data_IF_840910134894
#
_entry.id   IF_840910134894
#
_cell.length_a   1.000
_cell.length_b   1.000
_cell.length_c   1.000
_cell.angle_alpha   90.00
_cell.angle_beta   90.00
_cell.angle_gamma   90.00
#
_symmetry.space_group_name_H-M   'P 1'
#
loop_
_entity.id
_entity.type
_entity.pdbx_description
1 polymer ?
#
# COMPACT_ATOMS: atom_id res chain seq x y z
N UNK A 1 -27.66 -38.43 27.95
CA UNK A 1 -28.16 -37.67 26.52
C UNK A 1 -27.09 -36.81 25.60
N UNK A 2 -26.70 -37.20 24.34
CA UNK A 2 -26.38 -36.45 23.19
C UNK A 2 -24.88 -36.35 22.85
N UNK A 3 -24.10 -36.91 23.07
CA UNK A 3 -23.48 -37.31 21.25
C UNK A 3 -22.70 -36.17 20.45
N UNK A 4 -21.59 -36.23 20.41
CA UNK A 4 -20.34 -36.00 19.39
C UNK A 4 -20.10 -36.92 18.25
N UNK A 5 -20.69 -36.24 16.95
CA UNK A 5 -20.25 -36.70 15.54
C UNK A 5 -19.71 -35.18 14.79
N UNK A 6 -19.23 -35.56 13.97
CA UNK A 6 -18.84 -36.85 12.94
C UNK A 6 -17.48 -36.62 11.98
N UNK A 7 -16.39 -36.71 11.63
CA UNK A 7 -15.50 -36.70 10.96
C UNK A 7 -16.07 -36.91 8.76
N UNK A 8 -15.98 -35.71 8.55
CA UNK A 8 -16.07 -35.75 6.87
C UNK A 8 -14.95 -35.37 6.25
N UNK A 9 -14.58 -36.57 5.82
CA UNK A 9 -13.28 -36.45 4.43
C UNK A 9 -13.76 -37.26 3.27
N UNK A 10 -13.79 -36.51 2.49
CA UNK A 10 -14.25 -37.04 1.10
C UNK A 10 -12.65 -37.43 0.49
N UNK A 11 -13.52 -39.24 -0.16
CA UNK A 11 -12.72 -39.24 -1.82
C UNK A 11 -13.28 -39.22 -2.83
N UNK A 12 -12.55 -38.88 -4.55
CA UNK A 12 -13.28 -38.94 -5.46
C UNK A 12 -13.75 -40.22 -6.03
N UNK A 13 -14.79 -40.40 -7.14
CA UNK A 13 -13.85 -41.84 -7.37
C UNK A 13 -13.66 -41.78 -9.19
N UNK A 14 -12.53 -43.24 -9.01
CA UNK A 14 -12.15 -43.15 -10.41
C UNK A 14 -13.01 -43.45 -11.66
N UNK A 15 -12.42 -42.90 -12.78
CA UNK A 15 -12.97 -43.41 -14.30
C UNK A 15 -13.03 -44.90 -14.72
N UNK A 16 -14.06 -45.13 -16.13
CA UNK A 16 -13.95 -46.32 -16.31
C UNK A 16 -13.25 -46.02 -17.83
N UNK A 17 -13.19 -47.40 -18.43
CA UNK A 17 -12.27 -47.21 -19.72
C UNK A 17 -13.46 -47.67 -20.73
N UNK A 18 -13.65 -47.21 -22.34
CA UNK A 18 -13.95 -47.51 -23.42
C UNK A 18 -12.47 -47.30 -24.37
N UNK A 19 -11.99 -48.70 -25.44
CA UNK A 19 -12.96 -49.09 -25.87
C UNK A 19 -12.38 -49.52 -27.14
N UNK A 20 -11.51 -50.38 -27.69
CA UNK A 20 -10.36 -50.18 -29.08
C UNK A 20 -11.62 -51.03 -30.19
N UNK A 21 -11.05 -50.43 -31.32
CA UNK A 21 -11.88 -50.32 -32.70
C UNK A 21 -10.13 -50.68 -33.61
N UNK A 22 -10.76 -51.98 -34.24
CA UNK A 22 -10.14 -52.81 -35.29
C UNK A 22 -9.78 -52.00 -36.84
N UNK A 23 -9.34 -51.57 -38.12
CA UNK A 23 -9.90 -51.83 -38.75
C UNK A 23 -9.00 -51.76 -39.91
N UNK A 24 -8.48 -52.59 -40.93
CA UNK A 24 -7.23 -52.67 -42.08
C UNK A 24 -7.04 -51.41 -42.96
N UNK A 25 -5.56 -52.49 -43.52
CA UNK A 25 -4.71 -51.46 -44.44
C UNK A 25 -5.04 -52.63 -45.90
N UNK A 26 -4.61 -52.33 -46.95
CA UNK A 26 -4.57 -53.16 -48.14
C UNK A 26 -3.21 -53.44 -48.65
N UNK A 27 -2.96 -54.35 -49.53
CA UNK A 27 -1.81 -54.89 -49.75
C UNK A 27 -0.93 -53.47 -51.27
N UNK A 28 0.33 -53.96 -51.37
CA UNK A 28 1.00 -53.68 -52.69
C UNK A 28 1.51 -54.83 -53.16
N UNK A 29 1.54 -54.68 -54.65
CA UNK A 29 2.07 -55.55 -55.34
C UNK A 29 1.83 -55.18 -57.16
N UNK A 30 3.24 -55.00 -57.78
CA UNK A 30 3.46 -55.60 -58.75
C UNK A 30 4.54 -54.68 -59.30
N UNK A 31 5.51 -56.03 -60.61
CA UNK A 31 6.87 -55.30 -60.32
C UNK A 31 7.19 -55.86 -62.17
N UNK A 32 7.88 -54.80 -63.09
CA UNK A 32 8.70 -54.98 -63.94
C UNK A 32 8.20 -55.30 -65.11
N UNK A 33 8.56 -54.61 -66.55
CA UNK A 33 10.04 -55.28 -67.15
C UNK A 33 9.73 -54.10 -69.06
N UNK A 34 11.01 -54.19 -69.44
CA UNK A 34 11.38 -53.17 -70.10
C UNK A 34 11.30 -53.01 -72.04
N UNK A 35 11.76 -51.29 -72.28
CA UNK A 35 12.51 -51.26 -73.39
C UNK A 35 12.10 -50.80 -75.05
N UNK A 36 12.60 -49.83 -75.44
CA UNK A 36 13.06 -49.94 -76.73
C UNK A 36 13.57 -48.09 -76.86
N UNK A 37 14.76 -48.53 -77.57
CA UNK A 37 15.85 -46.98 -77.71
C UNK A 37 15.80 -46.29 -78.99
N UNK A 38 16.50 -45.33 -79.96
CA UNK A 38 15.90 -43.69 -79.30
C UNK A 38 15.67 -42.75 -80.52
N UNK A 39 14.91 -42.06 -80.78
CA UNK A 39 15.00 -41.27 -82.13
C UNK A 39 15.93 -39.95 -81.98
N UNK A 40 16.37 -39.58 -82.92
CA UNK A 40 17.50 -38.39 -82.82
C UNK A 40 16.50 -37.17 -83.15
N UNK A 41 15.51 -36.74 -82.45
CA UNK A 41 15.06 -35.50 -82.34
C UNK A 41 15.01 -35.07 -80.70
N UNK A 42 16.55 -35.56 -80.05
CA UNK A 42 16.95 -34.96 -79.02
C UNK A 42 17.33 -33.72 -78.70
N UNK A 43 17.98 -33.66 -80.04
CA UNK A 43 19.37 -32.17 -79.93
C UNK A 43 18.60 -30.96 -79.68
N UNK A 44 17.61 -30.33 -80.12
CA UNK A 44 16.95 -29.75 -80.67
C UNK A 44 16.49 -28.75 -79.40
N UNK A 45 15.26 -30.01 -79.61
CA UNK A 45 14.33 -30.20 -78.10
C UNK A 45 15.34 -30.05 -77.00
N UNK A 46 16.16 -30.77 -76.81
CA UNK A 46 17.18 -30.49 -75.22
C UNK A 46 18.20 -29.01 -75.37
N UNK A 47 17.86 -28.23 -75.89
CA UNK A 47 18.79 -26.84 -76.44
C UNK A 47 17.33 -26.10 -75.90
N UNK A 48 16.06 -25.91 -76.79
CA UNK A 48 14.50 -25.49 -76.14
C UNK A 48 14.06 -25.88 -74.59
N UNK A 49 14.53 -27.40 -74.38
CA UNK A 49 14.05 -27.51 -73.01
C UNK A 49 14.95 -26.98 -72.02
N UNK A 50 16.79 -26.86 -72.01
CA UNK A 50 17.75 -25.90 -71.32
C UNK A 50 17.36 -24.56 -71.48
N UNK A 51 17.02 -23.81 -72.21
CA UNK A 51 16.84 -22.81 -72.38
C UNK A 51 15.12 -22.17 -71.64
N UNK A 52 14.10 -23.03 -71.70
CA UNK A 52 13.46 -23.18 -70.76
C UNK A 52 13.50 -23.63 -69.42
N UNK A 53 14.31 -24.44 -68.62
CA UNK A 53 15.00 -25.34 -67.68
C UNK A 53 15.91 -23.88 -67.58
N UNK A 54 16.55 -22.68 -67.77
CA UNK A 54 17.33 -21.88 -67.06
C UNK A 54 16.17 -20.68 -66.80
N UNK A 55 15.37 -20.19 -67.72
CA UNK A 55 14.25 -19.18 -67.49
C UNK A 55 13.42 -19.96 -66.15
N UNK A 56 13.15 -20.58 -66.19
CA UNK A 56 12.14 -21.29 -65.24
C UNK A 56 13.36 -21.57 -63.92
N UNK A 57 14.45 -21.37 -63.55
CA UNK A 57 15.50 -21.57 -63.14
C UNK A 57 15.82 -19.87 -62.25
N UNK A 58 15.25 -19.14 -63.15
CA UNK A 58 16.12 -18.28 -63.10
C UNK A 58 14.44 -17.06 -62.06
N UNK A 59 13.03 -17.40 -63.06
CA UNK A 59 12.02 -16.93 -62.38
C UNK A 59 11.89 -17.61 -60.77
N UNK A 60 12.42 -18.87 -60.64
CA UNK A 60 12.89 -19.59 -59.47
C UNK A 60 13.54 -18.98 -58.62
N UNK A 61 14.50 -18.51 -58.79
CA UNK A 61 15.88 -17.88 -58.09
C UNK A 61 15.16 -16.60 -57.69
N UNK A 62 14.78 -15.75 -58.60
CA UNK A 62 14.15 -14.54 -58.82
C UNK A 62 12.71 -14.63 -57.49
N UNK A 63 12.16 -15.45 -57.78
CA UNK A 63 10.61 -15.83 -56.59
C UNK A 63 11.28 -16.29 -55.04
N UNK A 64 12.31 -16.92 -55.40
CA UNK A 64 12.37 -17.11 -54.08
C UNK A 64 13.68 -16.14 -53.28
N UNK A 65 13.97 -15.40 -53.58
CA UNK A 65 14.71 -14.12 -53.50
C UNK A 65 13.39 -13.06 -53.09
N UNK A 66 12.57 -12.94 -53.82
CA UNK A 66 11.09 -12.32 -53.42
C UNK A 66 10.35 -12.81 -52.21
N UNK A 67 10.97 -14.00 -51.94
CA UNK A 67 9.89 -14.76 -50.48
C UNK A 67 10.73 -14.18 -49.08
N UNK A 68 11.97 -13.81 -49.32
CA UNK A 68 13.00 -13.93 -48.83
C UNK A 68 12.87 -12.63 -48.01
N UNK A 69 12.22 -11.08 -48.58
CA UNK A 69 12.09 -9.94 -48.32
C UNK A 69 10.95 -9.80 -47.41
N UNK A 70 9.58 -10.64 -47.60
CA UNK A 70 8.57 -11.14 -46.47
C UNK A 70 8.82 -11.49 -45.11
N UNK A 71 9.90 -12.04 -45.15
CA UNK A 71 10.22 -12.45 -43.14
C UNK A 71 10.98 -11.28 -42.04
N UNK A 72 11.28 -10.36 -42.78
CA UNK A 72 12.26 -9.21 -41.85
C UNK A 72 10.68 -8.60 -41.23
N UNK A 73 9.66 -8.53 -41.86
CA UNK A 73 8.83 -7.58 -40.88
C UNK A 73 7.86 -8.55 -39.98
N UNK A 74 7.74 -9.91 -39.96
CA UNK A 74 7.20 -10.69 -39.33
C UNK A 74 8.65 -10.81 -38.00
N UNK A 75 9.74 -11.34 -37.90
CA UNK A 75 10.87 -10.90 -37.22
C UNK A 75 11.08 -9.93 -36.32
N UNK A 76 10.58 -8.92 -36.78
CA UNK A 76 10.82 -7.59 -35.77
C UNK A 76 9.78 -6.99 -35.17
N UNK A 77 8.31 -7.18 -35.37
CA UNK A 77 7.47 -7.53 -34.64
C UNK A 77 7.53 -8.57 -33.82
N UNK A 78 7.79 -9.88 -34.11
CA UNK A 78 8.03 -10.77 -32.60
C UNK A 78 8.67 -10.68 -31.56
N UNK A 79 10.32 -9.98 -32.59
CA UNK A 79 11.37 -9.62 -31.19
C UNK A 79 10.94 -8.29 -30.54
N UNK A 80 9.88 -7.66 -30.93
CA UNK A 80 9.28 -6.25 -30.38
C UNK A 80 8.46 -6.85 -29.22
N UNK A 81 7.43 -7.96 -29.53
CA UNK A 81 6.71 -8.35 -28.36
C UNK A 81 6.76 -9.23 -27.83
N UNK A 82 8.22 -10.15 -28.23
CA UNK A 82 9.16 -10.65 -27.30
C UNK A 82 9.39 -9.87 -25.87
N UNK A 83 10.55 -8.73 -26.50
CA UNK A 83 10.95 -7.90 -25.75
C UNK A 83 10.13 -6.97 -24.56
N UNK A 84 8.76 -6.77 -25.04
CA UNK A 84 7.63 -6.14 -24.14
C UNK A 84 7.15 -7.07 -23.50
N UNK A 85 7.04 -8.61 -23.52
CA UNK A 85 7.03 -9.27 -22.68
C UNK A 85 7.75 -9.66 -21.54
N UNK A 86 9.07 -9.73 -21.86
CA UNK A 86 10.20 -9.57 -21.04
C UNK A 86 10.99 -8.47 -20.71
N UNK A 87 10.70 -6.84 -20.61
CA UNK A 87 10.95 -5.98 -20.30
C UNK A 87 9.54 -5.58 -18.99
N UNK A 88 10.10 -5.27 -17.76
CA UNK A 88 9.16 -4.67 -17.24
C UNK A 88 7.77 -3.26 -17.85
N UNK A 89 6.62 -3.49 -17.42
CA UNK A 89 5.77 -2.65 -18.33
C UNK A 89 6.44 -1.38 -17.52
N UNK A 90 6.61 -0.26 -19.03
CA UNK A 90 6.93 1.45 -17.75
C UNK A 90 5.87 1.55 -16.63
N UNK A 91 6.27 1.55 -15.76
CA UNK A 91 5.16 2.36 -14.82
C UNK A 91 3.97 3.08 -15.13
N UNK A 92 2.96 2.87 -14.95
CA UNK A 92 1.95 4.08 -15.11
C UNK A 92 2.37 5.63 -14.50
N UNK A 93 2.08 6.72 -15.31
CA UNK A 93 1.90 7.83 -14.60
C UNK A 93 2.27 8.06 -13.36
N UNK A 94 0.44 7.77 -12.92
CA UNK A 94 0.50 7.62 -11.43
C UNK A 94 1.46 7.11 -10.57
N UNK A 95 1.84 5.77 -11.18
CA UNK A 95 3.34 4.75 -10.31
C UNK A 95 4.32 5.33 -9.86
N UNK A 96 4.60 6.03 -11.20
CA UNK A 96 5.77 7.11 -11.19
C UNK A 96 5.66 8.20 -9.84
N UNK A 97 4.83 8.78 -9.80
CA UNK A 97 4.66 10.23 -9.21
C UNK A 97 4.19 9.38 -7.80
N UNK A 98 3.67 7.95 -7.56
CA UNK A 98 3.35 7.31 -6.32
C UNK A 98 4.72 7.41 -5.60
N UNK A 99 6.01 6.52 -6.47
CA UNK A 99 7.58 6.51 -5.73
C UNK A 99 7.74 7.82 -5.25
N UNK A 100 7.50 8.77 -6.02
CA UNK A 100 7.78 10.10 -5.71
C UNK A 100 7.34 10.72 -4.42
N UNK A 101 5.93 10.42 -4.21
CA UNK A 101 5.25 10.69 -3.13
C UNK A 101 5.81 9.79 -1.79
N UNK A 102 5.93 8.44 -2.39
CA UNK A 102 6.67 7.48 -1.25
C UNK A 102 8.16 7.97 -0.60
N UNK A 103 8.77 8.29 -1.27
CA UNK A 103 10.04 8.93 -0.94
C UNK A 103 10.11 10.31 0.06
N UNK A 104 8.91 11.46 -0.93
CA UNK A 104 8.33 12.60 0.32
C UNK A 104 8.13 12.37 1.27
N UNK A 105 7.46 11.08 1.39
CA UNK A 105 6.66 10.81 2.61
C UNK A 105 7.79 10.19 3.90
N UNK A 106 8.69 9.69 3.45
CA UNK A 106 10.35 9.30 4.07
C UNK A 106 10.79 10.02 4.74
N UNK A 107 11.42 11.54 3.43
CA UNK A 107 11.97 12.46 4.29
C UNK A 107 11.30 13.78 4.84
N UNK A 108 9.73 13.89 4.60
CA UNK A 108 8.66 14.39 5.82
C UNK A 108 8.63 13.72 7.01
N UNK A 109 8.97 12.32 7.18
CA UNK A 109 8.82 11.78 8.72
C UNK A 109 10.18 11.93 9.48
N UNK A 110 11.26 12.53 8.68
CA UNK A 110 12.79 12.31 8.80
C UNK A 110 13.08 13.74 9.34
N UNK A 111 11.87 14.81 9.42
CA UNK A 111 11.69 16.22 9.56
C UNK A 111 12.76 16.80 8.33
N UNK A 112 13.12 16.44 6.86
CA UNK A 112 13.85 16.77 5.98
C UNK A 112 12.67 17.26 4.78
N UNK A 113 12.43 18.77 5.45
CA UNK A 113 11.25 19.08 4.50
C UNK A 113 11.39 19.80 3.29
N UNK A 114 12.79 20.33 3.30
CA UNK A 114 12.96 20.67 1.44
C UNK A 114 13.27 19.43 1.18
N UNK A 115 13.85 18.34 1.03
CA UNK A 115 14.16 17.02 0.16
C UNK A 115 12.64 16.39 0.05
N UNK A 116 11.30 16.67 1.32
CA UNK A 116 9.96 16.38 0.91
C UNK A 116 9.19 16.92 -0.06
N UNK A 117 9.56 18.53 -0.52
CA UNK A 117 9.03 19.38 -0.86
C UNK A 117 9.30 19.65 -2.12
N UNK A 118 10.97 19.42 -2.59
CA UNK A 118 11.07 19.00 -3.69
C UNK A 118 10.93 17.27 -4.28
N UNK A 119 10.44 16.42 -3.59
CA UNK A 119 10.13 15.03 -4.40
C UNK A 119 8.43 15.29 -4.50
N UNK A 120 7.84 16.10 -3.51
CA UNK A 120 6.43 16.58 -3.68
C UNK A 120 5.73 17.12 -4.92
N UNK A 121 6.66 17.82 -5.30
CA UNK A 121 7.02 18.97 -6.73
C UNK A 121 7.16 18.04 -7.80
N UNK A 122 8.17 17.36 -7.68
CA UNK A 122 8.58 16.20 -8.90
C UNK A 122 7.55 15.01 -9.18
N UNK A 123 6.78 14.72 -7.96
CA UNK A 123 5.39 13.91 -8.20
C UNK A 123 4.26 14.52 -8.96
N UNK A 124 4.07 15.86 -8.75
CA UNK A 124 2.82 16.45 -9.16
C UNK A 124 3.30 17.09 -10.70
N UNK A 125 4.89 17.48 -11.33
CA UNK A 125 5.21 17.01 -12.42
C UNK A 125 5.01 16.45 -13.38
N UNK A 126 4.66 14.85 -12.74
CA UNK A 126 4.54 13.43 -13.42
C UNK A 126 3.02 13.82 -13.59
N UNK A 127 2.37 13.61 -12.19
CA UNK A 127 0.71 13.37 -12.52
C UNK A 127 0.47 14.88 -11.85
N UNK A 128 -0.05 15.72 -12.58
CA UNK A 128 -0.41 17.48 -11.86
C UNK A 128 -2.17 17.02 -11.00
N UNK A 129 -2.54 15.86 -11.70
CA UNK A 129 -3.72 15.63 -10.70
C UNK A 129 -3.87 14.41 -9.98
N UNK A 130 -2.50 14.34 -8.69
CA UNK A 130 -2.31 13.39 -7.63
C UNK A 130 -3.12 14.05 -6.42
N UNK A 131 -4.31 13.73 -6.25
CA UNK A 131 -4.66 14.49 -4.91
C UNK A 131 -3.89 13.89 -3.76
N UNK A 132 -2.85 12.72 -3.61
CA UNK A 132 -2.31 12.61 -2.63
C UNK A 132 -1.00 13.01 -2.52
N UNK A 133 -0.50 13.74 -3.65
CA UNK A 133 0.48 14.54 -3.45
C UNK A 133 0.29 16.05 -2.78
N UNK A 134 -0.81 16.37 -3.18
CA UNK A 134 -1.43 17.99 -2.66
C UNK A 134 -1.76 17.60 -1.29
N UNK A 135 -1.82 16.56 -0.53
CA UNK A 135 -2.57 16.16 1.03
C UNK A 135 -1.17 16.05 1.31
N UNK A 136 0.34 15.57 0.97
CA UNK A 136 1.48 15.72 1.46
C UNK A 136 1.89 17.05 1.42
N UNK A 137 1.22 17.74 -0.29
CA UNK A 137 2.10 19.02 0.43
C UNK A 137 1.22 20.28 1.15
N UNK A 138 -0.19 19.60 1.27
CA UNK A 138 -0.77 20.01 3.08
C UNK A 138 -0.01 20.01 3.74
N UNK A 139 0.70 18.92 4.33
CA UNK A 139 1.08 18.22 5.75
C UNK A 139 2.05 19.62 5.59
N UNK A 140 3.64 19.14 4.64
CA UNK A 140 4.51 20.05 4.66
C UNK A 140 4.70 21.84 4.91
N UNK A 141 3.41 21.99 4.20
CA UNK A 141 3.24 23.49 4.25
C UNK A 141 2.78 23.74 5.80
N UNK A 142 1.75 23.05 6.26
CA UNK A 142 1.36 22.51 7.88
C UNK A 142 2.39 23.18 9.09
N UNK A 143 3.70 21.70 8.74
CA UNK A 143 5.06 22.45 9.57
C UNK A 143 5.79 23.19 9.27
N UNK A 144 5.57 23.68 8.15
CA UNK A 144 6.71 25.29 7.79
C UNK A 144 5.58 25.94 8.37
N UNK A 145 4.90 25.81 8.89
CA UNK A 145 3.53 27.16 9.73
C UNK A 145 3.37 28.15 8.53
N UNK A 146 3.29 27.64 7.42
CA UNK A 146 2.46 28.10 6.02
C UNK A 146 0.81 27.98 6.29
N UNK A 147 0.37 28.38 7.10
CA UNK A 147 -1.53 28.21 7.19
C UNK A 147 -2.09 28.35 5.95
N UNK A 148 -1.96 28.87 5.30
CA UNK A 148 -3.02 29.33 4.01
C UNK A 148 -2.20 28.92 2.88
N UNK A 149 -1.47 28.05 2.59
CA UNK A 149 -0.78 27.18 1.70
C UNK A 149 -1.16 26.06 1.79
N UNK A 150 -1.15 25.35 2.86
CA UNK A 150 -1.53 24.15 3.85
C UNK A 150 -3.24 24.27 3.56
N UNK A 151 -3.99 25.27 3.76
CA UNK A 151 -5.34 24.78 3.40
C UNK A 151 -5.42 24.92 2.04
N UNK A 152 -4.53 25.90 1.38
CA UNK A 152 -4.80 25.89 -0.46
C UNK A 152 -4.77 24.54 -1.06
N UNK A 153 -3.38 23.72 -0.44
CA UNK A 153 -2.91 22.27 -1.11
C UNK A 153 -4.10 21.43 -0.18
N UNK A 154 -4.70 21.18 0.80
CA UNK A 154 -5.78 20.16 1.12
C UNK A 154 -6.79 20.30 0.33
N UNK A 155 -7.35 21.56 -0.02
CA UNK A 155 -9.04 22.38 -0.27
C UNK A 155 -8.54 21.75 -2.13
N UNK A 156 -7.12 21.70 -2.41
CA UNK A 156 -6.72 21.38 -3.96
C UNK A 156 -6.94 19.54 -4.23
N UNK A 157 -6.09 18.93 -3.27
CA UNK A 157 -6.47 17.60 -2.68
C UNK A 157 -8.16 16.99 -2.82
N UNK A 158 -8.69 17.60 -2.19
CA UNK A 158 -10.14 17.16 -1.95
C UNK A 158 -10.89 17.53 -3.15
N UNK A 159 -10.45 18.51 -3.78
CA UNK A 159 -11.07 18.68 -5.24
C UNK A 159 -10.69 17.95 -6.39
N UNK A 160 -9.34 17.52 -6.31
CA UNK A 160 -8.87 16.00 -7.03
C UNK A 160 -9.80 14.94 -6.88
N UNK A 161 -9.74 14.69 -5.20
CA UNK A 161 -10.81 13.22 -5.58
C UNK A 161 -12.08 12.83 -5.50
N UNK A 162 -12.50 14.40 -6.18
CA UNK A 162 -14.12 13.78 -6.59
C UNK A 162 -13.94 14.17 -7.97
N UNK A 163 -12.99 14.62 -8.60
CA UNK A 163 -12.75 14.71 -10.38
C UNK A 163 -12.70 13.61 -11.12
N UNK A 164 -11.02 12.78 -10.20
CA UNK A 164 -10.26 11.84 -10.90
C UNK A 164 -10.75 10.40 -10.16
N UNK A 165 -11.04 9.64 -10.88
CA UNK A 165 -11.00 7.75 -10.37
C UNK A 165 -10.38 7.53 -8.89
N UNK A 166 -10.50 8.17 -7.72
CA UNK A 166 -9.51 7.87 -6.50
C UNK A 166 -10.04 6.62 -5.76
N UNK A 167 -9.15 5.70 -5.36
CA UNK A 167 -9.83 4.45 -4.40
C UNK A 167 -10.31 5.18 -3.23
N UNK A 168 -11.12 4.50 -2.38
CA UNK A 168 -11.24 5.04 -1.50
C UNK A 168 -10.58 4.81 -0.16
N UNK A 169 -9.49 4.23 -0.16
CA UNK A 169 -8.11 4.34 0.63
C UNK A 169 -7.23 5.64 0.17
N UNK A 170 -7.49 6.40 -0.69
CA UNK A 170 -6.52 7.45 -0.88
C UNK A 170 -7.13 8.28 -0.65
N UNK A 171 -8.92 8.48 -0.89
CA UNK A 171 -9.69 9.42 -0.67
C UNK A 171 -9.93 9.42 1.14
N UNK A 172 -9.76 8.83 1.60
CA UNK A 172 -9.40 8.49 3.28
C UNK A 172 -8.80 8.98 4.01
N UNK A 173 -7.31 8.64 3.35
CA UNK A 173 -5.73 9.74 3.48
C UNK A 173 -6.54 11.13 3.70
N UNK A 174 -6.50 11.66 2.43
CA UNK A 174 -6.45 12.87 1.96
C UNK A 174 -7.26 13.61 3.44
N UNK A 175 -8.71 13.02 3.58
CA UNK A 175 -9.97 13.47 4.35
C UNK A 175 -9.06 13.34 5.57
N UNK A 176 -8.20 12.53 6.05
CA UNK A 176 -7.54 12.19 7.45
C UNK A 176 -6.78 13.30 7.60
N UNK A 177 -5.67 13.70 6.76
CA UNK A 177 -4.65 14.76 6.85
C UNK A 177 -5.23 16.20 7.07
N UNK A 178 -6.51 16.54 6.19
CA UNK A 178 -6.91 17.06 6.40
C UNK A 178 -7.65 17.76 7.50
N UNK A 179 -7.96 16.49 7.97
CA UNK A 179 -8.93 16.74 9.52
C UNK A 179 -7.99 16.77 10.66
N UNK A 180 -6.53 16.46 10.51
CA UNK A 180 -6.01 16.63 11.33
C UNK A 180 -5.71 17.89 11.82
N UNK A 181 -5.13 18.53 10.28
CA UNK A 181 -4.83 19.80 9.45
C UNK A 181 -5.88 20.82 10.49
N UNK A 182 -7.21 20.74 10.17
CA UNK A 182 -8.13 21.43 11.13
C UNK A 182 -8.14 21.14 12.43
N UNK A 183 -8.00 20.13 12.88
CA UNK A 183 -8.03 19.83 14.08
C UNK A 183 -6.88 21.14 15.17
N UNK A 184 -5.72 21.07 14.06
CA UNK A 184 -4.68 22.17 14.67
C UNK A 184 -4.40 23.44 14.53
N UNK A 185 -5.52 23.84 13.86
CA UNK A 185 -6.34 24.99 13.79
C UNK A 185 -7.51 25.38 14.75
N UNK A 186 -7.51 24.49 15.47
CA UNK A 186 -9.03 24.69 16.49
C UNK A 186 -10.42 24.45 15.92
N UNK A 187 -9.85 24.47 14.42
CA UNK A 187 -11.43 23.91 13.97
C UNK A 187 -11.94 22.56 13.83
N UNK A 188 -13.13 22.40 15.53
CA UNK A 188 -12.84 21.00 15.58
C UNK A 188 -14.23 20.39 15.12
N UNK A 189 -15.04 21.09 15.10
CA UNK A 189 -16.31 20.25 14.32
C UNK A 189 -16.28 20.11 12.85
N UNK A 190 -15.37 21.01 11.84
CA UNK A 190 -14.97 20.41 10.96
C UNK A 190 -13.85 19.45 10.45
N UNK A 191 -12.73 19.29 11.77
CA UNK A 191 -12.26 17.94 11.55
C UNK A 191 -13.14 16.72 11.81
N UNK A 192 -13.48 17.05 12.84
CA UNK A 192 -14.64 15.81 13.16
C UNK A 192 -15.13 15.52 11.84
N UNK A 193 -16.00 16.04 10.99
CA UNK A 193 -16.43 16.03 9.80
C UNK A 193 -16.05 14.90 8.74
N UNK A 194 -14.22 15.98 8.47
CA UNK A 194 -13.70 15.01 7.63
C UNK A 194 -13.11 13.79 8.10
N UNK A 195 -12.65 13.69 9.18
CA UNK A 195 -12.41 12.04 9.87
C UNK A 195 -13.25 11.38 9.82
N UNK A 196 -14.52 11.48 9.72
CA UNK A 196 -16.25 10.25 10.06
C UNK A 196 -16.15 10.40 8.15
N UNK A 197 -15.60 11.37 7.29
CA UNK A 197 -15.92 11.03 5.79
C UNK A 197 -14.78 10.27 5.67
N UNK A 198 -13.33 10.10 6.20
CA UNK A 198 -12.74 9.12 5.74
C UNK A 198 -12.93 7.91 6.68
N UNK A 199 -13.64 7.85 7.66
CA UNK A 199 -13.92 6.37 8.13
C UNK A 199 -14.74 5.97 7.26
N UNK A 200 -15.76 6.62 6.73
CA UNK A 200 -16.66 5.77 5.93
C UNK A 200 -16.15 5.50 4.42
N UNK A 201 -15.25 5.48 3.80
CA UNK A 201 -14.46 5.74 3.17
C UNK A 201 -14.26 3.85 2.50
N UNK A 202 -14.56 3.41 1.57
CA UNK A 202 -14.33 1.71 1.32
C UNK A 202 -12.76 1.42 1.27
N UNK A 203 -12.73 0.14 1.70
CA UNK A 203 -10.85 0.06 1.65
C UNK A 203 -9.90 1.22 2.23
N UNK A 204 -10.60 2.15 2.88
CA UNK A 204 -9.39 2.63 3.77
C UNK A 204 -8.93 2.38 5.00
N UNK A 205 -7.60 1.99 5.11
CA UNK A 205 -6.68 0.93 5.78
C UNK A 205 -6.51 1.55 6.93
N UNK A 206 -6.00 3.28 7.28
CA UNK A 206 -5.84 3.70 8.29
C UNK A 206 -6.85 4.47 9.58
N UNK A 207 -7.94 3.13 9.30
CA UNK A 207 -8.92 3.66 10.49
C UNK A 207 -8.40 3.18 12.05
N UNK A 208 -7.93 2.86 12.19
CA UNK A 208 -7.29 3.37 13.72
C UNK A 208 -6.82 4.01 14.11
N UNK A 209 -5.46 5.05 13.00
CA UNK A 209 -5.04 6.01 13.17
C UNK A 209 -5.85 6.86 12.96
N UNK A 210 -6.90 7.33 12.66
CA UNK A 210 -8.14 8.23 11.88
C UNK A 210 -9.03 8.50 13.93
N UNK A 211 -9.29 7.14 14.15
CA UNK A 211 -9.84 7.23 15.74
C UNK A 211 -9.18 8.11 16.80
N UNK A 212 -8.11 7.37 16.53
CA UNK A 212 -6.86 7.96 17.56
C UNK A 212 -6.70 9.38 17.35
N UNK A 213 -6.75 10.25 16.42
CA UNK A 213 -6.07 11.51 16.18
C UNK A 213 -7.79 12.11 16.46
N UNK A 214 -8.40 11.25 15.78
CA UNK A 214 -9.80 12.12 15.99
C UNK A 214 -10.74 12.28 17.90
N UNK A 215 -9.92 11.10 18.60
CA UNK A 215 -10.05 11.11 20.02
C UNK A 215 -9.28 12.51 20.40
N UNK A 216 -7.92 12.71 19.89
CA UNK A 216 -6.87 13.56 20.22
C UNK A 216 -8.07 14.85 19.81
N UNK A 217 -8.40 15.02 19.11
CA UNK A 217 -8.81 16.17 19.09
C UNK A 217 -10.35 16.42 19.83
N UNK A 218 -11.19 15.52 19.59
CA UNK A 218 -11.99 15.41 20.78
C UNK A 218 -11.64 15.98 22.28
N UNK A 219 -10.92 15.77 23.06
CA UNK A 219 -9.83 15.68 23.98
C UNK A 219 -9.91 17.52 24.40
N UNK A 220 -9.15 18.37 22.71
CA UNK A 220 -8.71 19.25 22.88
C UNK A 220 -10.36 20.54 22.59
N UNK A 221 -10.98 19.53 22.05
CA UNK A 221 -12.63 20.63 22.28
C UNK A 221 -13.52 20.15 23.46
N UNK A 222 -12.88 19.49 24.64
CA UNK A 222 -13.40 19.49 25.83
C UNK A 222 -14.92 18.62 25.53
N UNK A 223 -14.37 17.63 24.75
CA UNK A 223 -15.49 16.45 24.65
C UNK A 223 -15.11 14.76 25.05
N UNK A 224 -15.13 14.92 26.21
CA UNK A 224 -14.38 13.47 27.08
C UNK A 224 -15.31 12.29 26.58
N UNK A 225 -16.00 12.23 26.52
CA UNK A 225 -17.44 11.05 25.89
C UNK A 225 -17.23 11.02 25.21
N UNK A 226 -16.88 11.52 23.78
CA UNK A 226 -16.69 11.37 22.67
C UNK A 226 -15.02 10.82 22.11
N UNK A 227 -14.45 11.27 22.98
CA UNK A 227 -13.07 10.75 23.03
C UNK A 227 -12.51 9.87 23.64
N UNK A 228 -13.20 9.07 24.43
CA UNK A 228 -13.64 7.93 25.19
C UNK A 228 -13.34 7.04 23.95
N UNK A 229 -14.51 7.14 23.72
CA UNK A 229 -15.58 5.79 22.14
C UNK A 229 -13.90 6.25 20.91
N UNK A 230 -13.50 7.02 20.74
CA UNK A 230 -12.67 7.26 19.74
C UNK A 230 -11.80 6.08 20.05
N UNK A 231 -11.08 6.49 21.13
CA UNK A 231 -9.35 5.94 21.57
C UNK A 231 -10.08 4.26 21.50
N UNK A 232 -11.10 3.87 22.65
CA UNK A 232 -11.91 2.54 22.11
C UNK A 232 -11.75 1.91 21.10
N UNK A 233 -12.34 2.59 19.99
CA UNK A 233 -12.31 2.40 19.08
C UNK A 233 -10.55 2.43 17.91
N UNK A 234 -9.99 2.69 18.23
CA UNK A 234 -8.65 3.16 17.89
C UNK A 234 -7.99 1.95 18.67
N UNK A 235 -8.34 1.46 19.86
CA UNK A 235 -7.43 0.25 20.57
C UNK A 235 -8.14 -0.89 19.79
N UNK A 236 -9.30 -1.43 18.93
CA UNK A 236 -9.62 -2.32 18.81
C UNK A 236 -8.99 -2.61 17.45
N UNK A 237 -7.94 -1.36 16.68
CA UNK A 237 -7.41 -1.93 15.88
C UNK A 237 -6.04 -1.61 16.13
N UNK A 238 -5.51 -1.43 17.34
CA UNK A 238 -3.64 -1.26 18.11
C UNK A 238 -4.15 -1.15 19.31
N UNK A 239 -4.22 -2.41 20.21
CA UNK A 239 -4.53 -2.66 21.10
C UNK A 239 -3.19 -2.30 22.82
N UNK A 240 -2.51 -1.95 21.93
CA UNK A 240 -1.55 -1.82 22.81
C UNK A 240 -0.96 0.13 22.18
N UNK A 241 -1.48 0.56 21.75
CA UNK A 241 -1.29 2.35 20.94
C UNK A 241 -0.93 2.64 22.47
N UNK A 242 0.06 3.69 22.87
CA UNK A 242 0.18 4.19 23.66
C UNK A 242 0.20 5.24 24.03
N UNK A 243 -0.27 5.93 22.86
CA UNK A 243 -0.89 7.50 22.78
C UNK A 243 -2.75 7.16 23.36
N UNK A 244 -3.54 6.30 22.62
CA UNK A 244 -4.98 6.06 23.29
C UNK A 244 -5.03 5.67 24.24
N UNK A 245 -3.73 4.66 24.68
CA UNK A 245 -4.23 3.93 26.49
C UNK A 245 -3.55 5.45 27.79
N UNK A 246 -2.81 5.99 27.24
CA UNK A 246 -2.62 7.22 27.82
C UNK A 246 -3.52 8.38 27.74
N UNK A 247 -4.11 8.24 26.72
CA UNK A 247 -5.26 9.62 26.97
C UNK A 247 -6.24 8.64 27.53
N UNK A 248 -6.92 7.50 27.34
CA UNK A 248 -7.92 7.13 27.81
C UNK A 248 -7.49 6.64 29.84
N UNK A 249 -6.43 7.03 30.17
CA UNK A 249 -5.99 6.79 31.38
C UNK A 249 -6.03 8.08 31.96
N UNK A 250 -5.86 9.20 31.23
CA UNK A 250 -5.85 10.37 31.69
C UNK A 250 -7.15 10.48 31.83
N UNK A 251 -8.17 10.55 30.89
CA UNK A 251 -9.97 10.42 31.40
C UNK A 251 -10.31 9.75 32.54
N UNK A 252 -9.95 8.67 32.41
CA UNK A 252 -9.76 7.71 34.29
C UNK A 252 -9.60 8.60 34.93
N UNK A 253 -8.03 9.09 35.22
CA UNK A 253 -7.99 9.94 36.27
C UNK A 253 -8.49 10.97 36.60
N UNK A 254 -9.66 11.95 35.62
CA UNK A 254 -9.98 12.94 35.96
C UNK A 254 -11.68 12.36 36.44
N UNK A 255 -11.86 11.23 35.87
CA UNK A 255 -13.17 10.69 36.04
C UNK A 255 -12.81 10.02 38.11
N UNK A 256 -11.63 10.37 38.38
CA UNK A 256 -11.00 9.72 40.05
C UNK A 256 -11.49 8.51 40.28
N UNK A 257 -10.61 7.57 38.69
CA UNK A 257 -10.70 6.05 38.84
C UNK A 257 -9.23 5.69 38.78
N UNK A 258 -8.62 5.93 39.70
CA UNK A 258 -6.90 5.67 39.53
C UNK A 258 -6.64 4.07 39.57
N UNK A 259 -7.39 3.66 39.83
CA UNK A 259 -6.94 1.60 39.52
C UNK A 259 -7.55 1.56 38.52
N UNK A 260 -8.65 1.65 37.82
CA UNK A 260 -8.73 1.50 36.24
C UNK A 260 -7.40 2.63 35.38
N UNK A 261 -6.95 3.69 35.79
CA UNK A 261 -6.34 4.18 34.91
C UNK A 261 -4.58 3.20 34.86
N UNK A 262 -4.07 3.34 36.49
CA UNK A 262 -2.81 2.19 36.50
C UNK A 262 -2.52 0.49 35.48
N UNK A 263 -3.47 0.30 35.51
CA UNK A 263 -3.63 -1.02 34.81
C UNK A 263 -3.95 -0.80 33.36
N UNK A 264 -4.32 0.33 32.71
CA UNK A 264 -4.79 1.09 31.25
C UNK A 264 -2.89 0.84 30.72
N UNK A 265 -2.23 1.86 32.16
CA UNK A 265 -0.71 1.89 31.75
C UNK A 265 0.31 0.39 32.43
N UNK A 266 -0.01 -0.35 32.44
CA UNK A 266 0.81 -1.56 33.42
C UNK A 266 1.48 -1.98 32.09
N UNK A 267 1.35 -2.23 30.83
CA UNK A 267 2.06 -3.06 29.95
C UNK A 267 3.01 -1.93 29.48
N UNK A 268 2.47 -0.39 29.07
CA UNK A 268 3.07 0.47 28.58
C UNK A 268 4.42 1.08 29.63
N UNK A 269 4.49 1.10 30.89
CA UNK A 269 5.33 1.76 31.55
C UNK A 269 5.95 0.85 32.28
N UNK A 270 5.57 -0.34 31.56
CA UNK A 270 6.70 -1.85 31.73
C UNK A 270 7.78 -1.82 30.58
N UNK A 271 7.19 -1.72 29.46
CA UNK A 271 7.66 -2.11 27.99
C UNK A 271 8.63 -0.89 27.34
N UNK A 272 9.09 -0.77 26.07
CA UNK A 272 9.72 -0.35 25.44
C UNK A 272 9.00 1.18 25.46
N UNK A 273 7.96 0.94 25.04
CA UNK A 273 6.74 1.80 24.58
C UNK A 273 6.81 3.42 25.50
N UNK A 274 6.95 3.03 27.46
CA UNK A 274 6.94 4.17 28.02
C UNK A 274 7.37 5.44 27.76
N UNK A 275 6.60 6.51 27.67
CA UNK A 275 6.69 7.77 27.71
C UNK A 275 7.06 8.26 28.85
N UNK A 276 7.96 9.95 29.05
CA UNK A 276 7.87 10.61 30.01
C UNK A 276 6.50 10.89 30.48
N UNK A 277 5.40 11.67 29.75
CA UNK A 277 3.95 11.37 30.42
C UNK A 277 3.29 10.10 31.27
N UNK A 278 3.54 8.78 30.25
CA UNK A 278 3.03 7.63 30.80
C UNK A 278 3.79 7.77 32.47
N UNK A 279 4.51 7.61 32.22
CA UNK A 279 5.77 6.98 33.58
C UNK A 279 5.18 8.17 35.12
N UNK A 280 5.01 9.39 34.48
CA UNK A 280 4.78 10.47 35.27
C UNK A 280 3.33 10.35 36.38
N UNK A 281 2.29 9.83 35.08
CA UNK A 281 1.07 9.49 35.10
C UNK A 281 0.98 8.45 36.01
N UNK A 282 1.60 7.57 36.03
CA UNK A 282 1.73 6.36 37.18
C UNK A 282 2.14 6.33 37.82
N UNK A 283 3.51 7.08 38.25
CA UNK A 283 3.83 8.00 39.42
C UNK A 283 2.81 8.63 40.49
N UNK A 284 2.07 9.24 39.61
CA UNK A 284 0.85 10.02 40.33
C UNK A 284 -0.54 8.84 40.39
N UNK A 285 -0.34 8.05 39.95
CA UNK A 285 -1.71 6.78 40.19
C UNK A 285 -1.07 5.98 41.72
N UNK A 286 0.17 5.55 41.09
CA UNK A 286 0.73 4.75 42.18
C UNK A 286 0.58 5.83 43.58
N UNK A 287 1.03 6.95 43.57
CA UNK A 287 0.89 7.65 45.05
C UNK A 287 -0.47 8.11 45.66
N UNK A 288 -1.87 8.23 44.95
CA UNK A 288 -2.92 8.37 45.24
C UNK A 288 -3.69 6.93 45.55
N UNK A 289 -2.62 5.64 45.12
CA UNK A 289 -3.20 4.57 45.63
C UNK A 289 -2.66 3.80 46.91
N UNK A 290 -1.37 4.80 47.33
CA UNK A 290 -0.71 4.49 48.30
C UNK A 290 0.34 3.52 48.29
N UNK A 291 0.62 3.11 46.82
CA UNK A 291 2.03 2.09 46.50
C UNK A 291 2.94 2.53 46.26
N UNK A 292 3.86 3.05 47.25
CA UNK A 292 5.24 3.80 47.39
C UNK A 292 6.22 2.57 46.80
N UNK A 293 6.28 1.62 46.89
CA UNK A 293 7.26 0.90 45.78
C UNK A 293 6.98 1.31 44.35
N UNK A 294 5.26 1.04 43.83
CA UNK A 294 5.32 1.30 42.22
C UNK A 294 5.85 2.83 41.99
N UNK A 295 5.23 3.47 42.93
CA UNK A 295 5.46 5.16 42.56
C UNK A 295 7.09 4.80 42.72
N UNK A 296 7.86 4.79 43.26
CA UNK A 296 9.30 5.10 43.51
C UNK A 296 9.81 4.08 42.42
N UNK A 297 9.49 2.96 41.62
CA UNK A 297 9.48 2.23 40.94
C UNK A 297 9.52 3.03 39.67
N UNK A 298 8.68 3.52 38.98
CA UNK A 298 8.41 4.32 38.01
C UNK A 298 9.10 5.24 37.74
N UNK A 299 9.04 6.31 39.05
CA UNK A 299 9.84 7.44 38.95
C UNK A 299 11.56 6.92 39.03
N UNK A 300 11.81 6.22 39.72
CA UNK A 300 13.55 6.13 39.00
C UNK A 300 13.50 5.76 37.56
N UNK A 301 12.67 4.90 36.93
CA UNK A 301 12.76 5.00 35.77
C UNK A 301 12.75 5.66 34.63
N UNK A 302 11.42 6.15 34.88
CA UNK A 302 11.11 7.91 34.21
C UNK A 302 12.24 9.08 34.37
N UNK A 303 13.25 8.64 36.09
CA UNK A 303 14.82 9.98 35.93
C UNK A 303 15.87 9.05 35.26
N UNK A 304 15.72 7.26 34.62
CA UNK A 304 16.83 6.72 34.37
C UNK A 304 16.82 7.22 32.84
N UNK A 305 15.33 7.17 32.52
CA UNK A 305 15.34 7.09 31.03
C UNK A 305 15.35 7.83 30.25
N UNK A 306 14.70 9.28 31.19
CA UNK A 306 14.54 10.61 30.34
C UNK A 306 14.61 11.82 31.72
N UNK A 307 15.86 11.65 31.82
CA UNK A 307 16.38 12.46 33.03
C UNK A 307 16.06 13.85 32.29
N UNK A 308 16.60 14.36 30.93
CA UNK A 308 15.94 15.56 30.59
C UNK A 308 14.45 15.97 30.49
N UNK A 309 13.88 15.35 30.59
CA UNK A 309 12.34 15.52 31.07
C UNK A 309 11.80 16.35 32.05
N UNK A 310 10.78 17.28 31.74
CA UNK A 310 10.31 18.08 33.21
C UNK A 310 9.81 17.25 33.73
N UNK A 311 8.87 15.91 33.80
CA UNK A 311 8.53 14.93 34.78
C UNK A 311 9.61 14.42 35.29
N UNK A 312 10.81 14.28 34.67
CA UNK A 312 11.59 13.65 35.74
C UNK A 312 12.24 14.47 36.48
N UNK A 313 12.02 16.18 36.34
CA UNK A 313 12.48 17.43 37.13
C UNK A 313 11.27 17.38 38.14
N UNK A 314 10.04 16.95 37.91
CA UNK A 314 9.09 16.93 38.94
C UNK A 314 9.63 15.80 40.12
N UNK A 315 9.53 14.80 39.47
CA UNK A 315 9.85 13.45 40.54
C UNK A 315 11.08 13.81 41.16
N UNK A 316 12.56 14.46 40.66
CA UNK A 316 13.13 14.64 41.88
C UNK A 316 13.63 15.54 41.94
N UNK A 317 12.50 16.57 42.37
CA UNK A 317 12.07 17.75 42.99
C UNK A 317 11.43 17.44 43.92
N UNK A 318 10.40 15.95 44.05
CA UNK A 318 9.21 15.54 44.96
C UNK A 318 8.25 16.69 44.79
N UNK A 319 8.36 17.47 43.53
CA UNK A 319 6.83 17.97 43.41
C UNK A 319 5.89 17.44 42.73
N UNK A 320 4.56 16.83 43.49
CA UNK A 320 3.64 16.10 42.69
C UNK A 320 2.29 16.67 42.92
N UNK A 321 2.74 18.14 42.04
CA UNK A 321 1.07 18.94 42.24
C UNK A 321 0.09 18.04 41.61
N UNK A 322 -1.04 18.12 42.21
CA UNK A 322 -1.88 16.89 41.87
C UNK A 322 -3.26 17.90 41.06
N UNK A 323 -2.98 18.95 40.64
CA UNK A 323 -4.16 19.79 39.87
C UNK A 323 -3.41 20.80 38.76
#
# INVERSE_FOLDING_TARGET
MRSVSGRRERPHPSAKPYGQAKGNSPDAGEFMKPVSQPSTMASEQLKALSAWLRLILLVLAGSLVVLQMQGCSSRATSQAEIDRLTQPEPDSVRQRAIRRITLAGAYFAQEQMDAAMQETRAALQIDPDFAQAYSLLGLIHQRNNAVDLAQQSFETAIRLTARVSTSGDEIGAVLHNYGWFLCQQGKYSSAQYQFAMAISQPGYRQLGQTWLVNGVCQVRSKQPVQARNSFEKALGFAPNDPTARLELALLDWQDGNPSQARRMLGDINTGAQATPSSLWLGVLLARALKLESEMNTLGERLAQKFANSPQAALWLGRKFDDK
#
